data_IF_955245231563
#
_entry.id   IF_955245231563
#
_cell.length_a   1.000
_cell.length_b   1.000
_cell.length_c   1.000
_cell.angle_alpha   90.00
_cell.angle_beta   90.00
_cell.angle_gamma   90.00
#
_symmetry.space_group_name_H-M   'P 1'
#
loop_
_entity.id
_entity.type
_entity.pdbx_description
1 polymer ?
#
# COMPACT_ATOMS: atom_id res chain seq x y z
N UNK A 1 -20.07 -20.22 5.95
CA UNK A 1 -20.56 -19.08 5.22
C UNK A 1 -19.50 -18.57 3.96
N UNK A 2 -19.80 -18.90 2.77
CA UNK A 2 -19.49 -18.86 1.65
C UNK A 2 -19.31 -17.04 1.41
N UNK A 3 -17.81 -16.86 1.11
CA UNK A 3 -17.46 -15.59 0.95
C UNK A 3 -17.87 -15.45 -0.99
N UNK A 4 -18.81 -14.45 -1.42
CA UNK A 4 -19.40 -14.63 -2.69
C UNK A 4 -18.26 -13.78 -3.46
N UNK A 5 -17.86 -14.71 -4.70
CA UNK A 5 -16.59 -13.59 -5.52
C UNK A 5 -17.67 -12.69 -6.23
N UNK A 6 -17.01 -11.78 -6.82
CA UNK A 6 -17.04 -10.93 -7.62
C UNK A 6 -16.56 -11.59 -9.16
N UNK A 7 -18.10 -11.91 -9.98
CA UNK A 7 -17.44 -11.98 -10.91
C UNK A 7 -17.45 -11.24 -12.22
N UNK A 8 -16.19 -11.62 -12.73
CA UNK A 8 -15.51 -11.14 -14.57
C UNK A 8 -16.23 -11.98 -15.05
N UNK A 9 -16.11 -11.86 -16.54
CA UNK A 9 -17.11 -12.74 -17.32
C UNK A 9 -15.99 -13.55 -17.90
N UNK A 10 -14.72 -13.76 -17.73
CA UNK A 10 -14.01 -14.78 -18.27
C UNK A 10 -13.42 -15.40 -16.91
N UNK A 11 -13.88 -16.11 -15.58
CA UNK A 11 -13.82 -17.23 -15.14
C UNK A 11 -12.41 -17.24 -14.46
N UNK A 12 -11.83 -16.52 -14.23
CA UNK A 12 -10.78 -15.51 -13.28
C UNK A 12 -10.96 -15.18 -11.97
N UNK A 13 -11.34 -15.81 -10.82
CA UNK A 13 -11.72 -15.10 -9.49
C UNK A 13 -10.41 -13.83 -9.88
N UNK A 14 -10.53 -13.02 -9.73
CA UNK A 14 -9.62 -12.00 -9.26
C UNK A 14 -9.42 -11.86 -7.71
N UNK A 15 -8.21 -12.45 -7.23
CA UNK A 15 -7.77 -12.43 -5.97
C UNK A 15 -7.27 -11.73 -6.03
N UNK A 16 -7.65 -10.42 -4.74
CA UNK A 16 -6.87 -9.08 -4.10
C UNK A 16 -6.12 -9.62 -3.90
N UNK A 17 -4.22 -9.67 -3.30
CA UNK A 17 -3.25 -9.78 -2.38
C UNK A 17 -3.44 -8.33 -1.69
N UNK A 18 -2.89 -8.72 -0.44
CA UNK A 18 -3.01 -7.57 0.29
C UNK A 18 -1.52 -7.59 0.47
N UNK A 19 -0.95 -5.99 -0.42
CA UNK A 19 -0.05 -6.02 -0.62
C UNK A 19 1.03 -5.31 0.62
N UNK A 20 0.26 -4.18 1.22
CA UNK A 20 0.93 -3.47 2.52
C UNK A 20 -0.19 -3.03 3.32
N UNK A 21 0.19 -2.76 4.73
CA UNK A 21 -0.69 -2.17 5.49
C UNK A 21 0.30 -1.19 6.58
N UNK A 22 -0.47 -0.09 6.56
CA UNK A 22 0.44 0.75 7.41
C UNK A 22 -0.60 2.05 8.00
N UNK A 23 -0.25 2.52 8.90
CA UNK A 23 -0.92 3.36 9.65
C UNK A 23 -0.54 4.68 9.70
N UNK A 24 -1.76 5.99 9.76
CA UNK A 24 -1.14 7.67 9.61
C UNK A 24 -2.08 8.16 10.87
N UNK A 25 -1.60 9.23 11.16
CA UNK A 25 -2.21 10.42 11.63
C UNK A 25 -3.17 11.26 10.90
N UNK A 26 -3.36 11.16 9.41
CA UNK A 26 -4.35 11.31 8.91
C UNK A 26 -3.59 10.78 7.50
N UNK A 27 -5.18 9.66 7.51
CA UNK A 27 -4.74 8.08 6.55
C UNK A 27 -5.14 8.79 5.36
N UNK A 28 -5.96 9.09 5.14
CA UNK A 28 -6.27 9.73 3.31
C UNK A 28 -4.74 10.84 2.67
N UNK A 29 -4.61 11.35 3.55
CA UNK A 29 -3.71 12.43 3.30
C UNK A 29 -2.59 11.98 2.70
N UNK A 30 -2.06 10.91 3.99
CA UNK A 30 -1.31 9.90 3.51
C UNK A 30 -1.49 8.92 2.35
N UNK A 31 -2.01 8.38 2.09
CA UNK A 31 -2.39 7.73 0.84
C UNK A 31 -2.03 8.31 -0.06
N UNK A 32 -2.59 9.95 -0.52
CA UNK A 32 -2.68 10.46 -1.38
C UNK A 32 -1.49 11.48 -1.75
N UNK A 33 -0.60 12.03 -0.64
CA UNK A 33 0.20 12.39 -0.95
C UNK A 33 1.49 12.12 -0.77
N UNK A 34 1.98 11.28 -0.08
CA UNK A 34 2.75 9.82 0.10
C UNK A 34 2.69 9.20 -0.95
N UNK A 35 2.10 8.15 -0.88
CA UNK A 35 1.93 6.88 -1.49
C UNK A 35 1.54 6.91 -3.26
N UNK A 36 0.42 7.90 -3.37
CA UNK A 36 -0.03 8.23 -4.78
C UNK A 36 0.83 8.84 -5.43
N UNK A 37 1.39 10.37 -4.93
CA UNK A 37 1.86 11.05 -5.56
C UNK A 37 3.43 11.51 -4.77
N UNK A 38 3.97 10.69 -4.27
CA UNK A 38 4.97 10.93 -3.20
C UNK A 38 5.94 10.22 -4.01
N UNK A 39 7.40 9.75 -3.32
CA UNK A 39 8.55 9.12 -3.76
C UNK A 39 8.80 8.49 -3.02
N UNK A 40 9.74 7.47 -2.95
CA UNK A 40 10.55 6.10 -2.00
C UNK A 40 10.99 7.04 -0.94
N UNK A 41 11.57 8.43 -1.07
CA UNK A 41 12.09 8.91 0.49
C UNK A 41 10.92 8.86 1.35
N UNK A 42 10.04 10.00 1.00
CA UNK A 42 8.60 10.10 1.77
C UNK A 42 8.36 8.67 2.45
N UNK A 43 8.23 7.87 2.06
CA UNK A 43 7.28 6.70 1.62
C UNK A 43 7.83 5.34 1.93
N UNK A 44 7.63 4.60 3.23
CA UNK A 44 7.72 2.88 3.66
C UNK A 44 7.39 2.41 2.70
N UNK A 45 6.10 2.59 2.08
CA UNK A 45 5.59 1.76 1.44
C UNK A 45 6.15 1.48 -0.07
N UNK A 46 6.62 2.86 -0.48
CA UNK A 46 7.18 3.11 -1.92
C UNK A 46 8.67 2.17 -1.78
N UNK A 47 9.42 2.37 -0.86
CA UNK A 47 10.35 1.89 -0.36
C UNK A 47 10.90 0.67 -0.58
N UNK A 48 9.78 -0.38 -0.12
CA UNK A 48 8.98 -1.79 0.15
C UNK A 48 8.95 -2.14 -1.58
N UNK A 49 7.83 -0.98 -2.49
CA UNK A 49 7.75 -1.64 -3.47
C UNK A 49 8.75 -1.76 -4.38
N UNK A 50 9.64 -0.51 -4.45
CA UNK A 50 10.78 -0.71 -5.24
C UNK A 50 11.85 -1.87 -5.04
N UNK A 51 12.60 -1.86 -3.86
CA UNK A 51 12.60 -3.10 -3.55
C UNK A 51 12.46 -4.42 -4.33
N UNK A 52 10.98 -4.82 -3.36
CA UNK A 52 10.56 -5.61 -4.01
C UNK A 52 10.22 -5.68 -5.58
N UNK A 53 10.28 -5.06 -6.28
CA UNK A 53 10.41 -4.71 -7.55
C UNK A 53 11.83 -5.31 -8.34
N UNK A 54 12.86 -5.12 -7.28
CA UNK A 54 14.32 -5.14 -7.63
C UNK A 54 15.41 -4.01 -7.63
N UNK A 55 15.02 -2.82 -7.56
CA UNK A 55 15.15 -1.41 -7.81
C UNK A 55 16.76 -1.55 -6.22
N UNK A 56 17.82 -0.95 -6.49
CA UNK A 56 18.50 -1.04 -5.39
C UNK A 56 17.89 0.54 -4.91
N UNK A 57 18.24 1.09 -3.43
CA UNK A 57 17.90 2.12 -3.00
C UNK A 57 19.12 3.02 -2.49
N UNK A 58 19.47 4.19 -3.39
CA UNK A 58 21.06 4.82 -2.68
C UNK A 58 20.82 6.08 -1.82
N UNK A 59 21.20 6.00 -0.67
CA UNK A 59 21.32 6.77 0.42
C UNK A 59 22.34 7.76 0.28
N UNK A 60 22.45 8.77 0.59
CA UNK A 60 23.46 9.80 0.28
C UNK A 60 22.85 10.82 1.45
N UNK A 61 24.44 11.48 2.30
CA UNK A 61 24.11 12.58 2.94
C UNK A 61 23.82 14.17 2.74
N UNK A 62 23.14 14.86 3.18
CA UNK A 62 22.66 16.30 2.92
C UNK A 62 23.70 16.48 3.55
N UNK A 63 23.34 18.39 3.28
CA UNK A 63 24.59 19.30 4.02
C UNK A 63 24.27 19.36 5.45
N UNK A 64 22.84 19.46 5.71
CA UNK A 64 22.20 19.59 7.00
C UNK A 64 21.74 18.47 7.49
N UNK A 65 23.00 17.10 7.18
CA UNK A 65 23.02 16.04 7.99
C UNK A 65 21.50 15.13 7.43
N UNK A 66 20.67 15.42 7.20
CA UNK A 66 19.56 14.75 6.75
C UNK A 66 19.73 13.51 5.18
N UNK A 67 19.14 11.81 5.62
CA UNK A 67 19.56 11.20 4.87
C UNK A 67 18.42 11.48 3.60
N UNK A 68 19.11 11.74 2.34
CA UNK A 68 18.57 11.74 0.78
C UNK A 68 18.81 9.91 0.36
N UNK A 69 16.74 9.79 0.20
CA UNK A 69 16.95 8.03 -0.36
C UNK A 69 17.00 8.35 -1.75
N UNK A 70 17.18 7.59 -2.64
CA UNK A 70 16.16 7.60 -4.46
C UNK A 70 17.18 6.36 -4.69
N UNK A 71 15.99 5.66 -5.87
CA UNK A 71 16.24 4.67 -6.58
C UNK A 71 17.74 4.92 -7.21
N UNK A 72 18.51 3.72 -6.81
CA UNK A 72 19.51 3.89 -7.90
C UNK A 72 20.14 3.28 -9.23
N UNK A 73 19.51 4.16 -10.10
CA UNK A 73 19.35 4.23 -11.49
C UNK A 73 20.36 5.35 -12.18
N UNK A 74 21.06 5.05 -13.26
CA UNK A 74 21.17 6.58 -14.31
C UNK A 74 20.07 7.55 -13.92
N UNK A 75 18.97 7.54 -14.24
CA UNK A 75 17.77 8.16 -14.15
C UNK A 75 16.83 7.52 -13.07
N UNK A 76 17.00 7.94 -11.86
CA UNK A 76 16.10 7.85 -10.48
C UNK A 76 14.22 7.93 -11.12
N UNK A 77 13.87 8.76 -12.17
CA UNK A 77 12.71 9.18 -12.14
C UNK A 77 12.00 7.76 -13.01
N UNK A 78 12.47 7.28 -13.64
CA UNK A 78 12.26 5.77 -15.00
C UNK A 78 11.47 5.09 -13.35
N UNK A 79 12.42 4.71 -12.72
CA UNK A 79 12.19 4.19 -11.53
C UNK A 79 11.10 4.47 -10.59
N UNK A 80 10.83 5.92 -10.35
CA UNK A 80 9.41 6.12 -9.45
C UNK A 80 8.42 6.28 -10.27
N UNK A 81 8.71 6.36 -11.89
CA UNK A 81 7.26 6.46 -12.64
C UNK A 81 6.80 4.89 -12.60
N UNK A 82 7.55 3.64 -12.39
CA UNK A 82 7.37 2.15 -12.51
C UNK A 82 6.28 2.11 -11.21
N UNK A 83 6.78 2.41 -9.98
CA UNK A 83 6.94 2.38 -8.71
C UNK A 83 5.28 2.95 -8.95
N UNK A 84 5.27 4.22 -8.73
CA UNK A 84 3.84 4.86 -8.85
C UNK A 84 2.90 4.51 -10.04
N UNK A 85 3.16 4.11 -10.90
CA UNK A 85 2.35 3.14 -11.58
C UNK A 85 1.79 2.16 -10.75
N UNK A 86 2.52 1.29 -10.29
CA UNK A 86 2.33 -0.09 -9.69
C UNK A 86 0.85 0.03 -8.21
N UNK A 87 1.61 1.39 -7.84
CA UNK A 87 0.85 2.20 -6.76
C UNK A 87 -0.56 2.52 -7.00
N UNK A 88 -0.85 2.98 -8.28
CA UNK A 88 -2.05 4.02 -8.99
C UNK A 88 -3.06 2.98 -9.27
N UNK A 89 -2.12 1.86 -9.91
CA UNK A 89 -3.47 0.48 -10.41
C UNK A 89 -4.00 -0.21 -9.33
N UNK A 90 -3.13 0.22 -7.83
CA UNK A 90 -3.97 -0.55 -6.86
C UNK A 90 -5.05 -0.19 -6.36
N UNK A 91 -5.81 -0.97 -6.10
CA UNK A 91 -6.55 -0.12 -5.13
C UNK A 91 -6.57 -0.26 -2.78
N UNK A 92 -7.40 0.54 -2.72
CA UNK A 92 -7.34 0.97 -1.02
C UNK A 92 -8.36 0.54 -0.31
N UNK A 93 -8.25 0.18 1.11
CA UNK A 93 -9.02 0.26 1.82
C UNK A 93 -8.77 0.49 2.94
N UNK A 94 -9.32 1.43 3.97
CA UNK A 94 -9.26 2.11 5.09
C UNK A 94 -10.21 2.55 6.07
N UNK A 95 -9.84 2.78 7.21
CA UNK A 95 -10.55 3.02 8.35
C UNK A 95 -10.33 4.28 9.39
N UNK A 96 -10.66 5.00 9.69
CA UNK A 96 -10.29 5.97 10.80
C UNK A 96 -11.10 5.76 11.79
N UNK A 97 -9.85 5.42 13.08
CA UNK A 97 -9.49 5.39 14.33
C UNK A 97 -9.96 6.21 15.35
N UNK A 98 -10.40 6.00 16.64
CA UNK A 98 -10.67 7.08 17.36
C UNK A 98 -9.31 7.83 17.87
N UNK A 99 -7.99 7.27 17.93
CA UNK A 99 -6.78 7.65 18.02
C UNK A 99 -6.01 7.50 17.03
N UNK A 100 -4.57 8.38 16.74
CA UNK A 100 -3.47 7.77 16.53
C UNK A 100 -3.17 6.60 17.57
N UNK A 101 -2.86 6.33 18.40
CA UNK A 101 -2.98 5.33 19.53
C UNK A 101 -3.55 4.27 19.33
N UNK A 102 -4.78 3.66 19.05
CA UNK A 102 -5.45 3.37 18.46
C UNK A 102 -4.96 2.27 17.09
N UNK A 103 -4.61 3.41 15.84
CA UNK A 103 -4.39 3.24 14.34
C UNK A 103 -2.87 2.84 14.35
N UNK A 104 -2.04 2.88 15.68
CA UNK A 104 -0.92 2.42 15.78
C UNK A 104 -0.44 0.90 16.07
N UNK A 105 -1.04 0.67 17.12
CA UNK A 105 -1.44 -0.78 17.54
C UNK A 105 -2.88 -1.78 16.75
N UNK A 106 -3.71 -1.38 16.35
CA UNK A 106 -4.34 -1.97 15.06
C UNK A 106 -3.62 -2.04 13.98
N UNK A 107 -3.14 -1.51 13.41
CA UNK A 107 -2.02 -2.03 12.48
C UNK A 107 -1.52 -3.41 12.27
N UNK A 108 -0.61 -3.56 13.37
CA UNK A 108 -0.14 -4.99 14.06
C UNK A 108 -0.90 -5.99 13.95
N UNK A 109 -2.32 -5.86 14.23
CA UNK A 109 -2.83 -6.36 14.80
C UNK A 109 -3.79 -7.18 12.73
N UNK A 110 -3.81 -6.26 12.09
CA UNK A 110 -4.10 -6.14 10.28
C UNK A 110 -2.82 -6.90 9.83
N UNK A 111 -1.56 -6.77 10.59
CA UNK A 111 -0.61 -7.05 9.40
C UNK A 111 -0.62 -9.22 10.21
N UNK A 112 -1.06 -9.21 11.25
CA UNK A 112 -0.45 -10.85 12.01
C UNK A 112 -2.37 -11.26 11.25
N UNK A 113 -3.17 -10.56 10.65
CA UNK A 113 -4.37 -11.50 10.27
C UNK A 113 -4.19 -11.17 8.64
N UNK A 114 -3.36 -10.14 8.00
CA UNK A 114 -3.71 -10.02 6.76
C UNK A 114 -2.27 -10.94 6.05
N UNK A 115 -1.28 -10.67 6.72
CA UNK A 115 -0.12 -11.59 6.51
C UNK A 115 0.69 -10.82 5.13
N UNK A 116 -0.10 -9.33 4.87
CA UNK A 116 0.80 -8.67 3.56
C UNK A 116 1.85 -8.42 3.38
N UNK A 117 2.39 -9.23 2.01
CA UNK A 117 3.71 -9.24 1.17
C UNK A 117 4.35 -8.66 1.54
N UNK A 118 4.44 -7.32 1.59
CA UNK A 118 5.54 -6.06 1.89
C UNK A 118 6.16 -5.82 3.59
N UNK A 119 4.96 -6.33 4.63
CA UNK A 119 4.84 -5.59 5.74
C UNK A 119 6.08 -6.77 6.26
N UNK A 120 7.44 -6.63 6.37
CA UNK A 120 8.20 -7.76 6.83
C UNK A 120 8.59 -7.90 7.99
N UNK A 121 8.10 -6.98 9.07
CA UNK A 121 8.21 -6.70 10.31
C UNK A 121 6.71 -6.56 11.34
N UNK A 122 6.88 -7.11 12.19
CA UNK A 122 5.71 -7.56 12.78
C UNK A 122 5.92 -7.14 14.61
N UNK A 123 5.31 -6.12 14.96
CA UNK A 123 5.11 -5.98 16.68
C UNK A 123 4.12 -6.33 17.40
N UNK A 124 4.28 -6.48 18.71
CA UNK A 124 3.27 -7.14 19.72
C UNK A 124 2.24 -5.90 19.48
N UNK A 125 0.64 -6.37 19.61
CA UNK A 125 -0.57 -5.44 20.03
C UNK A 125 -1.63 -5.94 21.25
N UNK A 126 -2.12 -4.71 21.73
CA UNK A 126 -2.39 -4.98 22.71
C UNK A 126 -3.87 -6.60 22.57
N UNK A 127 -3.82 -7.38 23.10
CA UNK A 127 -4.51 -8.63 22.94
C UNK A 127 -5.67 -8.21 23.87
N UNK A 128 -5.72 -7.72 24.10
CA UNK A 128 -7.37 -6.86 25.12
C UNK A 128 -8.13 -6.54 24.41
N UNK A 129 -7.69 -5.60 22.95
CA UNK A 129 -8.53 -5.18 22.18
C UNK A 129 -8.73 -6.29 21.49
N UNK A 130 -8.87 -7.55 20.95
CA UNK A 130 -8.63 -8.56 20.43
C UNK A 130 -10.30 -8.62 19.43
N UNK A 131 -11.26 -8.11 20.68
CA UNK A 131 -12.87 -8.12 19.80
C UNK A 131 -12.63 -6.40 18.67
N UNK A 132 -12.40 -5.61 19.95
CA UNK A 132 -12.39 -4.17 18.93
C UNK A 132 -11.67 -4.38 17.21
N UNK A 133 -10.66 -4.80 17.75
CA UNK A 133 -9.59 -4.96 16.26
C UNK A 133 -9.96 -5.51 15.22
N UNK A 134 -10.85 -7.18 15.79
CA UNK A 134 -11.53 -8.27 14.94
C UNK A 134 -12.80 -7.22 14.39
N UNK A 135 -13.23 -5.88 14.42
CA UNK A 135 -14.72 -5.44 14.62
C UNK A 135 -14.32 -4.40 13.32
N UNK A 136 -13.08 -3.39 13.63
CA UNK A 136 -12.76 -2.79 12.62
C UNK A 136 -11.59 -3.30 11.47
N UNK A 137 -11.26 -4.74 11.41
CA UNK A 137 -10.85 -4.74 10.44
C UNK A 137 -12.24 -5.68 9.70
N UNK A 138 -13.10 -6.14 10.09
CA UNK A 138 -14.20 -6.30 9.52
C UNK A 138 -14.89 -5.19 8.48
N UNK A 139 -15.16 -4.10 9.23
CA UNK A 139 -15.36 -2.76 8.93
C UNK A 139 -14.69 -2.70 7.50
N UNK A 140 -13.21 -2.28 7.52
CA UNK A 140 -12.69 -2.15 6.69
C UNK A 140 -12.26 -3.26 5.91
N UNK A 141 -12.59 -4.35 5.92
CA UNK A 141 -12.58 -5.62 4.42
C UNK A 141 -14.20 -5.63 4.19
N UNK A 142 -15.14 -5.37 4.48
CA UNK A 142 -16.34 -5.10 3.99
C UNK A 142 -16.44 -3.70 3.03
N UNK A 143 -15.33 -2.38 3.43
CA UNK A 143 -15.85 -1.45 2.81
C UNK A 143 -14.86 -1.45 1.09
N UNK A 144 -15.86 -0.93 0.57
CA UNK A 144 -15.09 -0.27 -1.09
C UNK A 144 -14.10 -0.36 -1.46
N UNK A 145 -13.27 -0.68 -1.94
CA UNK A 145 -12.13 -0.45 -2.31
C UNK A 145 -11.96 0.66 -3.26
N UNK A 146 -11.01 1.79 -3.15
CA UNK A 146 -10.83 2.73 -3.84
C UNK A 146 -9.80 3.05 -4.70
N UNK A 147 -9.65 3.33 -5.58
CA UNK A 147 -8.32 4.10 -6.21
C UNK A 147 -7.93 5.58 -6.21
N UNK A 148 -7.10 5.61 -6.09
CA UNK A 148 -5.96 6.98 -5.75
C UNK A 148 -7.08 7.57 -6.18
N UNK A 149 -7.56 8.37 -7.07
CA UNK A 149 -8.30 9.39 -7.43
C UNK A 149 -9.99 9.64 -6.85
N UNK A 150 -10.34 8.35 -6.26
CA UNK A 150 -11.29 8.05 -5.35
C UNK A 150 -11.31 8.35 -4.25
N UNK A 151 -10.34 8.51 -3.67
CA UNK A 151 -9.73 9.33 -1.96
C UNK A 151 -10.30 10.76 -1.88
N UNK A 152 -9.87 11.30 -3.07
CA UNK A 152 -10.04 12.73 -2.06
C UNK A 152 -11.19 13.29 -1.75
N UNK A 153 -11.57 14.20 -0.97
CA UNK A 153 -12.45 14.39 -0.67
C UNK A 153 -13.27 13.32 0.13
N UNK A 154 -12.54 12.15 0.71
CA UNK A 154 -13.01 10.92 1.84
C UNK A 154 -12.59 11.39 3.27
N UNK A 155 -13.43 11.08 4.28
CA UNK A 155 -13.26 11.44 5.73
C UNK A 155 -12.12 10.57 6.12
N UNK A 156 -11.05 11.09 7.13
CA UNK A 156 -10.15 11.21 7.08
C UNK A 156 -9.81 11.58 8.76
N UNK A 157 -8.45 10.89 8.91
CA UNK A 157 -8.25 11.06 10.41
C UNK A 157 -7.17 10.21 10.59
N UNK A 158 -7.15 9.84 12.18
CA UNK A 158 -6.04 8.72 12.14
C UNK A 158 -6.68 7.28 12.05
N UNK A 159 -5.61 6.73 11.15
CA UNK A 159 -6.63 5.22 10.58
C UNK A 159 -5.37 4.49 10.48
N UNK A 160 -5.96 3.22 9.80
CA UNK A 160 -5.11 2.44 9.38
C UNK A 160 -5.61 1.78 7.68
N UNK A 161 -4.90 1.84 7.04
CA UNK A 161 -4.72 1.70 4.93
C UNK A 161 -4.65 0.63 4.91
N UNK A 162 -4.81 -0.12 3.49
CA UNK A 162 -4.48 -1.31 3.11
C UNK A 162 -4.27 -1.18 1.84
N UNK A 163 -3.17 -1.40 0.67
CA UNK A 163 -2.85 -1.41 -0.61
C UNK A 163 -3.46 -2.97 -1.07
N UNK A 164 -4.09 -2.87 -1.74
CA UNK A 164 -4.43 -3.97 -2.68
C UNK A 164 -4.19 -4.07 -4.05
N UNK A 165 -3.71 -5.48 -4.22
CA UNK A 165 -3.50 -5.52 -5.75
C UNK A 165 -3.47 -6.95 -6.12
N UNK A 166 -3.74 -6.98 -8.10
CA UNK A 166 -3.84 -8.38 -8.07
C UNK A 166 -2.43 -8.77 -8.83
N UNK A 167 -1.59 -8.03 -8.74
CA UNK A 167 -0.01 -8.83 -8.91
C UNK A 167 0.76 -8.05 -7.52
N UNK A 168 1.91 -8.93 -7.24
CA UNK A 168 3.04 -8.86 -6.61
C UNK A 168 3.82 -8.09 -6.97
N UNK A 169 4.51 -6.97 -6.60
CA UNK A 169 6.00 -5.99 -6.96
C UNK A 169 6.84 -7.08 -7.68
N UNK A 170 7.01 -8.47 -7.09
CA UNK A 170 8.29 -9.47 -7.78
C UNK A 170 7.34 -9.72 -8.73
N UNK A 171 6.53 -9.74 -9.37
CA UNK A 171 5.72 -10.24 -10.64
C UNK A 171 6.40 -9.60 -11.62
N UNK A 172 6.71 -8.00 -11.09
CA UNK A 172 7.26 -7.16 -12.09
C UNK A 172 8.83 -7.60 -12.75
N UNK A 173 9.20 -8.07 -11.42
CA UNK A 173 10.56 -8.47 -11.70
C UNK A 173 10.79 -9.19 -12.52
N UNK A 174 10.19 -10.16 -12.40
CA UNK A 174 9.90 -11.39 -13.17
C UNK A 174 9.91 -11.51 -14.60
N UNK A 175 9.04 -10.26 -15.19
CA UNK A 175 8.51 -9.90 -16.14
C UNK A 175 8.22 -8.52 -16.75
N UNK A 176 9.54 -8.27 -17.01
CA UNK A 176 9.45 -6.44 -17.67
C UNK A 176 8.62 -6.59 -18.98
N UNK A 177 7.94 -7.66 -19.87
CA UNK A 177 6.78 -7.38 -20.65
C UNK A 177 5.54 -6.73 -19.94
N UNK A 178 5.32 -7.03 -18.83
CA UNK A 178 4.78 -6.22 -18.04
C UNK A 178 4.79 -4.57 -17.03
N UNK A 179 5.85 -4.37 -17.32
CA UNK A 179 6.17 -3.41 -17.05
C UNK A 179 5.89 -2.32 -17.89
N UNK A 180 6.59 -2.49 -19.39
CA UNK A 180 5.90 -2.15 -20.26
C UNK A 180 4.02 -2.10 -20.57
N UNK A 181 3.20 -2.90 -20.51
CA UNK A 181 2.02 -3.05 -20.33
C UNK A 181 1.67 -2.32 -19.40
N UNK A 182 1.80 -2.16 -18.26
CA UNK A 182 1.66 -0.96 -16.92
C UNK A 182 1.85 0.25 -17.36
N UNK A 183 2.84 0.83 -18.33
CA UNK A 183 3.22 1.80 -18.51
C UNK A 183 2.30 2.42 -19.91
N UNK A 184 2.02 1.41 -20.84
CA UNK A 184 1.44 1.82 -21.97
C UNK A 184 -0.12 2.08 -21.72
N UNK A 185 -0.89 1.22 -21.03
CA UNK A 185 -1.90 1.00 -20.83
C UNK A 185 -3.44 1.84 -19.95
N UNK A 186 -2.67 3.03 -19.62
CA UNK A 186 -2.89 4.40 -18.16
C UNK A 186 -3.81 3.10 -17.38
N UNK A 187 -4.05 4.46 -16.37
CA UNK A 187 -4.88 4.00 -15.22
C UNK A 187 -6.43 3.26 -15.40
N UNK A 188 -6.34 1.78 -15.75
CA UNK A 188 -7.67 1.22 -16.25
C UNK A 188 -8.85 1.83 -14.94
N UNK A 189 -9.71 2.92 -15.21
CA UNK A 189 -10.81 3.69 -14.37
C UNK A 189 -11.71 2.73 -14.09
#
# INVERSE_FOLDING_TARGET
>A
MKTSPFNCPNGLVETWKHIYVGDSRNVVKRIITNHCHGNVEGSALRKAVAEAIGYRLRKTRRRNGSMRIRIDLSDPNEGETVVSAYIKSGKWKYIVCESYKEAHDFQWYAISKLKPVLNRKMQPWDYSKTRRYRELLSRMLKSRALSCNKLHNKPTGPGVYILLHQLAPEDLKRNPIIIQKFLSLGPLD
#
